data_IF_482651653455
#
_entry.id   IF_482651653455
#
_cell.length_a   1.000
_cell.length_b   1.000
_cell.length_c   1.000
_cell.angle_alpha   90.00
_cell.angle_beta   90.00
_cell.angle_gamma   90.00
#
_symmetry.space_group_name_H-M   'P 1'
#
loop_
_entity.id
_entity.type
_entity.pdbx_description
1 polymer ?
#
# COMPACT_ATOMS: atom_id res chain seq x y z
N UNK A 1 6.97 6.98 2.67
CA UNK A 1 7.79 6.62 3.85
C UNK A 1 8.98 5.27 3.05
N UNK A 2 10.52 5.69 3.17
CA UNK A 2 11.44 4.96 2.22
C UNK A 2 11.09 3.58 2.52
N UNK A 3 10.77 2.94 1.62
CA UNK A 3 10.98 1.25 1.75
C UNK A 3 12.72 1.07 1.45
N UNK A 4 13.45 0.92 2.46
CA UNK A 4 14.24 -0.18 2.61
C UNK A 4 14.20 -1.65 1.37
N UNK A 5 15.23 -2.21 0.58
CA UNK A 5 15.07 -3.20 -0.30
C UNK A 5 15.76 -3.93 0.65
N UNK A 6 15.35 -5.55 0.62
CA UNK A 6 16.31 -6.52 1.17
C UNK A 6 15.81 -7.34 0.35
N UNK A 7 17.59 -8.05 0.02
CA UNK A 7 18.22 -8.97 -0.79
C UNK A 7 17.06 -10.19 -0.52
N UNK A 8 17.13 -10.74 -1.87
CA UNK A 8 15.78 -12.41 -2.15
C UNK A 8 17.07 -12.84 -1.69
N UNK A 9 17.86 -13.39 -1.64
CA UNK A 9 18.63 -14.57 -0.85
C UNK A 9 18.52 -14.20 0.72
N UNK A 10 18.40 -13.29 1.60
CA UNK A 10 17.89 -13.24 2.55
C UNK A 10 16.53 -14.12 3.22
N UNK A 11 15.98 -14.73 1.86
CA UNK A 11 14.53 -15.45 2.24
C UNK A 11 14.79 -16.78 2.19
N UNK A 12 16.01 -17.45 1.67
CA UNK A 12 16.60 -18.61 1.78
C UNK A 12 16.16 -19.83 2.95
N UNK A 13 16.81 -18.66 4.07
CA UNK A 13 16.96 -19.61 5.19
C UNK A 13 15.57 -20.07 5.11
N UNK A 14 14.02 -19.10 5.39
CA UNK A 14 12.94 -19.34 5.55
C UNK A 14 11.89 -20.05 4.23
N UNK A 15 12.58 -20.28 3.15
CA UNK A 15 11.24 -20.29 1.58
C UNK A 15 12.37 -21.46 1.11
N UNK A 16 13.30 -21.31 0.87
CA UNK A 16 14.83 -22.79 0.63
C UNK A 16 15.28 -21.58 -0.86
N UNK A 17 16.48 -22.23 -1.19
CA UNK A 17 16.95 -21.36 -2.58
C UNK A 17 16.35 -21.91 -3.51
N UNK A 18 15.28 -22.73 -3.88
CA UNK A 18 14.48 -22.69 -4.84
C UNK A 18 13.12 -21.91 -5.22
N UNK A 19 13.37 -22.00 -3.67
CA UNK A 19 11.90 -20.88 -3.81
C UNK A 19 12.27 -19.54 -4.40
N UNK A 20 13.79 -18.61 -3.73
CA UNK A 20 14.44 -17.97 -4.64
C UNK A 20 14.95 -17.77 -5.66
N UNK A 21 15.41 -18.67 -6.14
CA UNK A 21 15.57 -18.39 -7.43
C UNK A 21 14.23 -18.43 -8.77
N UNK A 22 13.00 -19.05 -8.36
CA UNK A 22 12.05 -19.05 -9.29
C UNK A 22 11.86 -17.08 -9.13
N UNK A 23 11.71 -16.86 -7.72
CA UNK A 23 11.13 -15.37 -7.71
C UNK A 23 12.09 -14.75 -8.06
N UNK A 24 13.52 -14.64 -8.12
CA UNK A 24 14.52 -14.01 -8.74
C UNK A 24 14.39 -14.30 -10.45
N UNK A 25 13.79 -15.38 -11.12
CA UNK A 25 13.55 -15.59 -12.23
C UNK A 25 12.46 -14.73 -12.72
N UNK A 26 10.97 -14.60 -11.86
CA UNK A 26 9.71 -14.68 -12.25
C UNK A 26 9.96 -12.18 -12.39
N UNK A 27 10.67 -11.64 -10.81
CA UNK A 27 11.21 -10.35 -11.23
C UNK A 27 11.59 -10.07 -12.36
N UNK A 28 12.88 -10.45 -13.07
CA UNK A 28 13.05 -10.45 -14.10
C UNK A 28 12.38 -9.46 -15.35
N UNK A 29 11.11 -10.32 -14.56
CA UNK A 29 9.54 -9.55 -16.24
C UNK A 29 9.52 -8.43 -15.58
N UNK A 30 9.68 -7.78 -14.12
CA UNK A 30 8.95 -6.45 -13.61
C UNK A 30 10.42 -5.93 -13.50
N UNK A 31 11.76 -5.62 -13.27
CA UNK A 31 12.58 -4.89 -13.45
C UNK A 31 12.58 -3.45 -14.12
N UNK A 32 13.06 -2.53 -13.04
CA UNK A 32 12.97 -1.45 -13.02
C UNK A 32 11.32 -0.46 -13.46
N UNK A 33 10.40 -1.74 -12.84
CA UNK A 33 8.95 -1.42 -12.93
C UNK A 33 8.64 -0.17 -11.63
N UNK A 34 8.40 0.59 -11.68
CA UNK A 34 7.54 1.73 -10.50
C UNK A 34 6.34 1.31 -10.02
N UNK A 35 6.25 1.34 -8.90
CA UNK A 35 4.69 0.70 -8.36
C UNK A 35 4.56 1.53 -7.22
N UNK A 36 3.25 2.48 -6.81
CA UNK A 36 3.14 3.47 -5.72
C UNK A 36 2.31 2.44 -5.25
N UNK A 37 2.64 2.13 -4.18
CA UNK A 37 1.55 1.67 -2.77
C UNK A 37 0.61 3.19 -2.20
N UNK A 38 -0.56 3.10 -2.33
CA UNK A 38 -1.43 4.16 -1.55
C UNK A 38 -2.09 3.24 -0.19
N UNK A 39 -1.72 4.00 1.06
CA UNK A 39 -2.37 3.37 2.11
C UNK A 39 -3.02 4.16 2.87
N UNK A 40 -4.01 4.19 3.60
CA UNK A 40 -4.71 5.18 4.67
C UNK A 40 -4.37 4.47 6.13
N UNK A 41 -4.02 5.68 6.67
CA UNK A 41 -3.17 5.85 8.28
C UNK A 41 -4.20 4.88 9.24
N UNK A 42 -4.01 3.75 9.82
CA UNK A 42 -5.17 3.46 10.67
C UNK A 42 -6.20 2.59 10.01
N UNK A 43 -6.03 2.25 8.74
CA UNK A 43 -6.54 1.08 8.26
C UNK A 43 -6.14 -0.19 8.39
N UNK A 44 -6.77 -1.04 9.59
CA UNK A 44 -6.89 -1.91 10.41
C UNK A 44 -5.19 -2.59 10.23
N UNK A 45 -4.50 -2.68 11.10
CA UNK A 45 -3.14 -3.62 11.61
C UNK A 45 -2.42 -4.42 10.33
N UNK A 46 -3.50 -5.54 9.66
CA UNK A 46 -2.99 -6.59 8.70
C UNK A 46 -2.80 -5.63 7.48
N UNK A 47 -3.06 -4.80 7.08
CA UNK A 47 -2.95 -4.59 5.44
C UNK A 47 -1.26 -3.22 5.80
N UNK A 48 -1.13 -3.00 6.46
CA UNK A 48 0.08 -1.91 7.07
C UNK A 48 1.38 -3.00 7.30
N UNK A 49 0.84 -4.12 8.03
CA UNK A 49 2.16 -5.56 8.49
C UNK A 49 2.30 -5.44 7.24
N UNK A 50 1.04 -6.57 6.19
CA UNK A 50 1.53 -7.34 5.10
C UNK A 50 2.27 -6.10 4.01
N UNK A 51 2.46 -5.09 3.81
CA UNK A 51 2.71 -3.66 3.14
C UNK A 51 4.32 -3.74 3.88
N UNK A 52 4.91 -3.93 5.03
CA UNK A 52 5.61 -3.49 5.82
C UNK A 52 7.06 -5.01 5.27
N UNK A 53 5.72 -6.03 5.24
CA UNK A 53 6.98 -7.59 4.90
C UNK A 53 7.00 -7.35 3.19
N UNK A 54 5.81 -7.13 2.33
CA UNK A 54 6.00 -7.31 1.09
C UNK A 54 6.65 -5.95 0.40
N UNK A 55 6.97 -4.88 0.54
CA UNK A 55 7.52 -3.74 -0.20
C UNK A 55 8.65 -4.04 -0.01
N UNK A 56 9.82 -3.96 0.92
CA UNK A 56 11.52 -4.51 1.29
C UNK A 56 11.49 -5.71 0.05
N UNK A 57 10.71 -6.44 -0.03
CA UNK A 57 10.82 -7.73 -0.98
C UNK A 57 10.97 -7.52 -2.50
N UNK A 58 9.78 -6.30 -2.56
CA UNK A 58 9.43 -5.91 -4.06
C UNK A 58 10.84 -4.98 -4.29
N UNK A 59 11.51 -4.64 -3.34
CA UNK A 59 12.29 -3.61 -3.87
C UNK A 59 13.55 -4.46 -4.10
N UNK A 60 13.69 -5.23 -3.44
CA UNK A 60 14.77 -6.45 -3.46
C UNK A 60 14.75 -7.01 -4.69
N UNK A 61 13.47 -7.29 -5.13
CA UNK A 61 13.54 -8.05 -6.35
C UNK A 61 13.54 -7.08 -8.08
N UNK A 62 13.64 -5.83 -7.51
CA UNK A 62 14.43 -4.63 -8.39
C UNK A 62 13.08 -3.95 -9.04
N UNK A 63 12.34 -4.04 -8.17
CA UNK A 63 11.02 -2.73 -8.47
C UNK A 63 11.12 -1.74 -7.62
N UNK A 64 11.06 -0.37 -8.29
CA UNK A 64 10.53 1.01 -7.77
C UNK A 64 9.37 1.02 -7.04
N UNK A 65 9.68 1.00 -5.79
CA UNK A 65 8.54 0.80 -4.93
C UNK A 65 8.63 2.26 -4.13
N UNK A 66 7.89 2.63 -3.81
CA UNK A 66 7.10 3.78 -2.96
C UNK A 66 5.85 3.61 -2.56
N UNK A 67 5.66 4.20 -0.97
CA UNK A 67 4.57 4.13 -0.40
C UNK A 67 4.30 5.04 0.81
N UNK A 68 3.32 5.28 0.43
CA UNK A 68 2.66 6.86 0.63
C UNK A 68 1.64 6.54 1.69
N UNK A 69 1.30 7.30 2.57
CA UNK A 69 0.55 7.04 4.01
C UNK A 69 -0.95 7.96 3.80
N UNK A 70 -2.61 7.75 3.34
CA UNK A 70 -2.64 9.16 3.77
C UNK A 70 -3.00 8.91 5.06
N UNK A 71 -2.87 10.43 5.79
CA UNK A 71 -3.12 11.13 6.85
C UNK A 71 -4.88 11.87 6.96
N UNK A 72 -5.67 11.28 7.61
CA UNK A 72 -6.94 12.18 7.88
C UNK A 72 -7.32 12.12 9.37
N UNK A 73 -8.11 12.69 9.78
CA UNK A 73 -9.19 12.60 10.77
C UNK A 73 -10.18 11.88 10.89
N UNK A 74 -10.69 11.45 11.94
CA UNK A 74 -11.36 10.64 12.48
C UNK A 74 -13.11 10.76 11.28
N UNK A 75 -12.76 11.96 10.52
CA UNK A 75 -14.36 11.75 9.63
C UNK A 75 -13.31 10.69 8.66
N UNK A 76 -12.68 10.87 7.83
CA UNK A 76 -11.64 9.96 6.79
C UNK A 76 -12.50 8.97 6.64
N UNK A 77 -11.81 8.60 8.37
CA UNK A 77 -11.61 7.16 9.01
C UNK A 77 -13.55 6.52 8.83
N UNK A 78 -13.80 7.26 9.39
CA UNK A 78 -15.53 6.86 9.24
C UNK A 78 -15.98 6.80 8.34
N UNK A 79 -15.42 7.74 7.11
CA UNK A 79 -16.08 7.82 5.59
C UNK A 79 -15.96 6.39 5.10
N UNK A 80 -14.46 6.21 4.94
CA UNK A 80 -14.03 4.78 4.34
C UNK A 80 -14.25 3.65 4.90
N UNK A 81 -14.52 3.30 6.47
CA UNK A 81 -15.37 2.58 7.02
C UNK A 81 -16.68 2.38 6.60
N UNK A 82 -17.52 3.39 6.60
CA UNK A 82 -18.75 3.51 5.57
C UNK A 82 -18.86 3.01 4.30
N UNK A 83 -17.90 3.68 3.72
CA UNK A 83 -17.83 3.31 1.69
C UNK A 83 -17.75 1.33 2.06
N UNK A 84 -16.66 1.08 2.85
CA UNK A 84 -16.49 -0.47 2.69
C UNK A 84 -17.67 -0.79 3.13
N UNK A 85 -18.25 -0.66 3.95
CA UNK A 85 -19.42 -1.93 4.70
C UNK A 85 -20.48 -1.43 3.47
N UNK A 86 -20.55 -0.21 2.72
CA UNK A 86 -21.53 -0.07 1.74
C UNK A 86 -21.09 -1.02 0.69
N UNK A 87 -19.71 -0.88 0.00
CA UNK A 87 -19.84 -1.61 -1.05
C UNK A 87 -19.62 -3.55 -0.55
N UNK A 88 -19.91 -3.86 0.66
CA UNK A 88 -20.10 -4.91 0.99
C UNK A 88 -21.80 -5.96 1.17
N UNK A 89 -22.29 -4.70 1.16
CA UNK A 89 -23.96 -4.79 0.92
C UNK A 89 -24.53 -4.27 1.92
N UNK A 90 -23.85 -3.75 3.03
CA UNK A 90 -23.95 -2.47 3.71
C UNK A 90 -25.21 -1.55 3.87
N UNK A 91 -25.97 -1.43 4.63
CA UNK A 91 -27.15 -0.01 4.38
C UNK A 91 -26.21 0.63 5.08
N UNK A 92 -25.33 1.68 4.67
CA UNK A 92 -24.55 2.80 5.06
C UNK A 92 -24.68 3.98 4.57
N UNK A 93 -25.07 5.21 5.53
CA UNK A 93 -24.63 6.39 5.11
C UNK A 93 -23.80 7.17 5.20
N UNK A 94 -23.20 7.70 4.27
CA UNK A 94 -22.00 8.53 4.67
C UNK A 94 -21.95 9.72 4.83
N UNK A 95 -21.98 10.86 6.16
CA UNK A 95 -22.36 11.80 6.16
C UNK A 95 -21.85 13.10 5.14
N UNK A 96 -22.36 13.97 4.75
CA UNK A 96 -21.77 14.77 3.86
C UNK A 96 -20.34 15.59 4.55
N UNK A 97 -20.31 15.63 5.75
CA UNK A 97 -19.20 16.26 6.32
C UNK A 97 -17.84 14.89 6.07
N UNK A 98 -18.02 13.50 6.09
CA UNK A 98 -17.62 12.53 5.82
C UNK A 98 -17.04 12.26 4.68
N UNK A 99 -17.79 12.86 3.97
CA UNK A 99 -17.25 12.94 1.82
C UNK A 99 -16.74 13.74 1.71
N UNK A 100 -16.82 15.61 2.27
CA UNK A 100 -15.99 16.46 2.13
C UNK A 100 -14.43 16.12 2.62
N UNK A 101 -14.04 15.48 3.76
CA UNK A 101 -13.12 14.61 4.42
C UNK A 101 -12.12 14.44 3.79
N UNK A 102 -13.05 13.05 3.26
CA UNK A 102 -12.58 11.72 2.04
C UNK A 102 -11.84 12.25 0.94
N UNK A 103 -12.82 13.34 0.66
CA UNK A 103 -12.10 14.13 -0.79
C UNK A 103 -11.08 14.99 -0.50
N UNK A 104 -11.10 15.52 0.46
CA UNK A 104 -9.91 16.86 0.42
C UNK A 104 -8.97 16.24 0.76
N UNK A 105 -8.51 14.88 1.06
CA UNK A 105 -7.62 14.12 1.43
C UNK A 105 -6.95 13.10 0.69
N UNK A 106 -8.05 13.10 -0.21
CA UNK A 106 -7.73 11.92 -1.66
C UNK A 106 -7.12 13.27 -2.81
N UNK A 107 -7.36 14.68 -2.68
CA UNK A 107 -7.21 15.97 -3.59
C UNK A 107 -5.24 16.10 -2.55
N UNK A 108 -5.23 15.94 -1.95
CA UNK A 108 -4.16 16.31 -0.99
C UNK A 108 -3.06 15.32 -1.10
N UNK A 109 -3.22 14.54 -1.23
CA UNK A 109 -2.35 12.98 -1.84
C UNK A 109 -1.73 13.15 -3.23
N UNK A 110 -3.31 13.32 -4.20
CA UNK A 110 -2.95 13.32 -5.41
C UNK A 110 -1.97 14.88 -6.13
N UNK A 111 -2.30 15.61 -5.14
CA UNK A 111 -1.50 16.96 -5.47
C UNK A 111 0.16 16.51 -5.03
N UNK A 112 0.61 15.81 -3.90
CA UNK A 112 1.75 15.32 -3.70
C UNK A 112 2.37 14.10 -4.76
N UNK A 113 1.63 13.41 -5.40
CA UNK A 113 2.10 12.46 -6.49
C UNK A 113 2.10 13.80 -7.55
N UNK A 114 1.35 14.45 -8.29
CA UNK A 114 1.86 15.05 -9.63
C UNK A 114 3.00 15.89 -9.17
N UNK A 115 3.59 16.26 -8.60
CA UNK A 115 4.51 17.08 -8.38
C UNK A 115 5.56 16.15 -8.40
N UNK A 116 6.11 15.14 -8.55
CA UNK A 116 6.82 14.46 -8.89
C UNK A 116 7.36 13.59 -10.05
#
# INVERSE_FOLDING_TARGET
MDVAARPLGDYAPACGAEAVERLTHAARAVEGARVLHVSAAGGGAGAADLLSALLPLASGAGVEVEWRVLFGGPELMDAAASLREGLQGAESATAEAGWRAYLAACEGAAAGIEGQ
#
